data_IF_345923241389
#
_entry.id   IF_345923241389
#
_cell.length_a   1.000
_cell.length_b   1.000
_cell.length_c   1.000
_cell.angle_alpha   90.00
_cell.angle_beta   90.00
_cell.angle_gamma   90.00
#
_symmetry.space_group_name_H-M   'P 1'
#
loop_
_entity.id
_entity.type
_entity.pdbx_description
1 polymer ?
#
# COMPACT_ATOMS: atom_id res chain seq x y z
N UNK A 1 71.55 -25.10 6.30
CA UNK A 1 70.01 -24.93 6.79
C UNK A 1 69.64 -23.66 5.56
N UNK A 2 68.71 -24.31 4.59
CA UNK A 2 67.65 -24.86 4.12
C UNK A 2 66.93 -23.02 3.80
N UNK A 3 66.90 -23.00 2.16
CA UNK A 3 66.61 -23.20 1.31
C UNK A 3 65.66 -22.80 0.31
N UNK A 4 65.82 -22.35 -0.83
CA UNK A 4 64.95 -22.00 -2.05
C UNK A 4 64.45 -20.95 -1.96
N UNK A 5 64.22 -19.94 -3.08
CA UNK A 5 64.05 -20.21 -4.72
C UNK A 5 64.12 -18.58 -5.16
N UNK A 6 64.50 -17.78 -5.45
CA UNK A 6 64.64 -17.34 -7.01
C UNK A 6 63.04 -17.68 -7.92
N UNK A 7 62.89 -16.68 -8.60
CA UNK A 7 63.55 -16.17 -9.72
C UNK A 7 62.43 -14.68 -10.39
N UNK A 8 63.05 -13.96 -10.85
CA UNK A 8 62.74 -12.54 -11.78
C UNK A 8 61.12 -13.06 -12.43
N UNK A 9 60.95 -11.93 -13.13
CA UNK A 9 60.18 -11.83 -14.98
C UNK A 9 59.15 -10.29 -14.83
N UNK A 10 59.70 -9.56 -15.74
CA UNK A 10 59.31 -8.37 -16.24
C UNK A 10 58.24 -8.54 -16.98
N UNK A 11 57.36 -8.10 -17.17
CA UNK A 11 56.02 -7.88 -18.21
C UNK A 11 55.53 -6.78 -18.79
N UNK A 12 56.63 -6.59 -19.91
CA UNK A 12 56.83 -5.17 -21.19
C UNK A 12 56.52 -6.02 -22.35
N UNK A 13 55.75 -5.88 -22.62
CA UNK A 13 54.62 -6.78 -24.16
C UNK A 13 54.04 -6.11 -25.04
N UNK A 14 54.67 -4.80 -25.97
CA UNK A 14 54.35 -4.27 -26.79
C UNK A 14 53.76 -5.22 -28.26
N UNK A 15 52.51 -4.87 -28.76
CA UNK A 15 52.65 -4.92 -30.70
C UNK A 15 51.21 -4.32 -31.35
N UNK A 16 51.94 -3.39 -32.23
CA UNK A 16 51.17 -2.63 -32.87
C UNK A 16 51.37 -3.24 -34.10
N UNK A 17 50.34 -3.22 -35.62
CA UNK A 17 51.01 -3.05 -36.33
C UNK A 17 50.01 -3.22 -37.83
N UNK A 18 49.41 -2.65 -38.27
CA UNK A 18 49.02 -2.48 -39.93
C UNK A 18 48.15 -3.80 -40.58
N UNK A 19 47.21 -3.75 -40.92
CA UNK A 19 47.12 -4.18 -43.10
C UNK A 19 45.93 -4.94 -43.30
N UNK A 20 45.24 -3.32 -43.85
CA UNK A 20 44.09 -4.07 -45.23
C UNK A 20 43.04 -5.11 -45.26
N UNK A 21 41.83 -4.29 -46.11
CA UNK A 21 40.96 -4.79 -46.76
C UNK A 21 40.36 -6.28 -47.18
N UNK A 22 38.89 -6.19 -46.88
CA UNK A 22 38.13 -6.37 -48.45
C UNK A 22 36.79 -6.97 -47.89
N UNK A 23 35.55 -6.60 -48.00
CA UNK A 23 34.27 -6.77 -48.68
C UNK A 23 34.09 -7.87 -47.43
N UNK A 24 32.38 -7.78 -47.88
CA UNK A 24 31.25 -8.88 -47.92
C UNK A 24 30.55 -9.36 -46.04
N UNK A 25 29.40 -8.97 -46.21
CA UNK A 25 28.14 -9.93 -45.78
C UNK A 25 28.30 -10.96 -44.45
N UNK A 26 27.15 -10.56 -44.27
CA UNK A 26 26.02 -11.37 -43.49
C UNK A 26 26.30 -12.13 -41.76
N UNK A 27 25.60 -11.41 -40.93
CA UNK A 27 24.59 -12.71 -39.97
C UNK A 27 25.10 -12.61 -38.75
N UNK A 28 24.31 -11.70 -37.92
CA UNK A 28 23.96 -12.39 -36.57
C UNK A 28 24.72 -11.76 -35.48
N UNK A 29 23.82 -11.19 -34.33
CA UNK A 29 24.22 -11.54 -32.85
C UNK A 29 24.78 -10.42 -31.82
N UNK A 30 23.29 -10.19 -31.32
CA UNK A 30 23.73 -9.48 -29.75
C UNK A 30 24.49 -8.31 -28.66
N UNK A 31 23.90 -7.71 -28.10
CA UNK A 31 24.42 -7.35 -27.22
C UNK A 31 24.29 -5.42 -27.33
N UNK A 32 23.37 -4.85 -26.86
CA UNK A 32 23.30 -3.64 -26.76
C UNK A 32 22.47 -2.70 -25.23
N UNK A 33 22.29 -2.98 -24.34
CA UNK A 33 22.70 -2.71 -22.89
C UNK A 33 22.44 -1.20 -23.06
N UNK A 34 21.46 -0.19 -22.18
CA UNK A 34 20.80 0.93 -22.03
C UNK A 34 19.78 1.33 -20.86
N UNK A 35 19.90 1.33 -19.71
CA UNK A 35 19.69 1.97 -18.49
C UNK A 35 18.29 2.45 -18.64
N UNK A 36 17.53 1.83 -17.81
CA UNK A 36 16.46 1.71 -17.17
C UNK A 36 16.38 1.63 -15.28
N UNK A 37 17.42 2.62 -14.66
CA UNK A 37 17.77 2.03 -12.89
C UNK A 37 17.02 4.02 -12.28
N UNK A 38 16.57 4.68 -12.89
CA UNK A 38 16.19 6.12 -12.40
C UNK A 38 15.16 6.26 -11.97
N UNK A 39 14.00 5.10 -12.15
CA UNK A 39 12.65 5.56 -12.15
C UNK A 39 11.94 5.50 -9.97
N UNK A 40 12.70 4.34 -9.30
CA UNK A 40 11.76 4.01 -8.44
C UNK A 40 12.13 5.33 -7.28
N UNK A 41 13.33 5.65 -7.28
CA UNK A 41 13.70 7.13 -6.20
C UNK A 41 12.80 8.31 -6.59
N UNK A 42 12.63 8.53 -8.06
CA UNK A 42 11.90 9.33 -9.11
C UNK A 42 9.95 9.42 -7.44
N UNK A 43 9.49 7.77 -7.85
CA UNK A 43 8.33 7.69 -7.59
C UNK A 43 8.25 7.84 -5.90
N UNK A 44 9.15 7.39 -5.07
CA UNK A 44 8.89 7.47 -3.61
C UNK A 44 8.65 8.47 -3.23
N UNK A 45 9.83 9.71 -3.45
CA UNK A 45 9.56 11.23 -3.09
C UNK A 45 8.38 11.71 -3.24
N UNK A 46 7.72 11.54 -4.73
CA UNK A 46 6.48 12.40 -5.09
C UNK A 46 5.61 11.48 -3.76
N UNK A 47 5.48 10.32 -3.82
CA UNK A 47 4.30 9.38 -2.97
C UNK A 47 4.20 9.90 -1.92
N UNK A 48 5.47 9.97 -1.09
CA UNK A 48 5.29 10.55 0.43
C UNK A 48 5.36 12.41 0.21
N UNK A 49 5.03 13.06 -0.87
CA UNK A 49 4.99 14.36 -0.29
C UNK A 49 3.02 14.26 -0.86
N UNK A 50 2.56 13.18 -1.17
CA UNK A 50 0.91 13.83 -1.42
C UNK A 50 0.33 13.85 -0.48
N UNK A 51 -0.57 14.91 0.55
CA UNK A 51 -0.84 14.81 1.11
C UNK A 51 -2.36 14.33 1.11
N UNK A 52 -2.38 13.97 2.01
CA UNK A 52 -4.05 13.01 2.63
C UNK A 52 -5.06 14.22 3.49
N UNK A 53 -6.36 14.73 2.57
CA UNK A 53 -6.88 15.36 3.47
C UNK A 53 -7.99 14.41 4.56
N UNK A 54 -6.97 13.92 5.41
CA UNK A 54 -8.07 13.21 6.52
C UNK A 54 -8.86 13.62 7.18
N UNK A 55 -9.46 14.95 7.21
CA UNK A 55 -10.12 16.02 7.84
C UNK A 55 -11.32 15.54 6.87
N UNK A 56 -11.60 16.08 5.60
CA UNK A 56 -12.43 15.75 4.84
C UNK A 56 -12.64 14.41 4.62
N UNK A 57 -11.88 13.47 4.64
CA UNK A 57 -11.95 12.05 5.06
C UNK A 57 -12.97 11.28 5.91
N UNK A 58 -12.78 11.97 7.23
CA UNK A 58 -13.31 11.58 8.21
C UNK A 58 -15.17 12.56 8.06
N UNK A 59 -14.74 13.39 7.73
CA UNK A 59 -16.24 14.10 7.43
C UNK A 59 -17.01 13.72 6.56
N UNK A 60 -16.09 12.90 5.67
CA UNK A 60 -17.41 12.04 4.61
C UNK A 60 -17.58 10.86 4.93
N UNK A 61 -16.99 10.18 5.96
CA UNK A 61 -17.31 9.13 6.56
C UNK A 61 -17.39 8.83 8.22
N UNK A 62 -19.12 9.47 8.53
CA UNK A 62 -19.39 9.57 9.74
C UNK A 62 -19.09 8.52 10.70
N UNK A 63 -18.12 7.64 11.25
CA UNK A 63 -18.43 6.35 11.71
C UNK A 63 -18.83 6.68 13.33
N UNK A 64 -18.44 8.32 13.97
CA UNK A 64 -18.80 8.50 15.16
C UNK A 64 -19.94 7.62 16.00
N UNK A 65 -19.79 7.89 17.70
CA UNK A 65 -21.25 7.34 18.32
C UNK A 65 -22.09 8.62 18.76
N UNK A 66 -21.89 10.04 18.33
CA UNK A 66 -22.53 10.90 18.29
C UNK A 66 -23.71 10.99 18.06
N UNK A 67 -24.95 12.18 18.31
CA UNK A 67 -26.21 12.21 17.58
C UNK A 67 -25.69 12.54 16.19
N UNK A 68 -24.82 13.40 15.62
CA UNK A 68 -24.79 14.55 14.22
C UNK A 68 -24.39 13.30 13.56
N UNK A 69 -23.42 12.90 13.90
CA UNK A 69 -22.42 11.52 13.24
C UNK A 69 -23.92 10.38 12.66
N UNK A 70 -24.95 9.94 13.85
CA UNK A 70 -25.71 9.05 13.52
C UNK A 70 -26.35 9.74 12.53
N UNK A 71 -26.89 10.77 12.94
CA UNK A 71 -27.83 11.35 11.41
C UNK A 71 -27.20 11.54 10.29
N UNK A 72 -26.09 11.95 10.12
CA UNK A 72 -25.81 11.77 9.16
C UNK A 72 -25.04 10.28 8.15
N UNK A 73 -24.89 9.05 9.09
CA UNK A 73 -25.06 8.11 8.60
C UNK A 73 -26.51 7.59 8.20
N UNK A 74 -27.39 8.03 8.71
CA UNK A 74 -28.43 7.91 8.14
C UNK A 74 -28.90 7.93 7.10
N UNK A 75 -28.86 9.37 6.71
CA UNK A 75 -28.52 9.94 5.82
C UNK A 75 -27.77 9.41 4.35
N UNK A 76 -26.49 9.28 4.75
CA UNK A 76 -25.57 8.68 3.93
C UNK A 76 -25.80 7.19 3.89
N UNK A 77 -26.47 6.32 4.55
CA UNK A 77 -26.85 4.90 4.01
C UNK A 77 -28.25 5.35 2.76
N UNK A 78 -29.15 6.35 2.94
CA UNK A 78 -30.15 6.15 1.74
C UNK A 78 -29.84 6.72 1.16
N UNK A 79 -28.48 7.38 0.45
CA UNK A 79 -28.02 8.16 -0.37
C UNK A 79 -27.49 6.86 -1.34
N UNK A 80 -26.47 6.13 -0.57
CA UNK A 80 -26.05 4.77 -0.85
C UNK A 80 -26.64 3.92 -1.54
N UNK A 81 -28.24 3.57 -1.07
CA UNK A 81 -29.34 2.62 -1.24
C UNK A 81 -30.02 3.34 -2.17
N UNK A 82 -29.41 3.22 -3.57
CA UNK A 82 -30.31 3.62 -4.66
C UNK A 82 -31.25 3.16 -5.04
N UNK A 83 -31.42 1.42 -5.07
CA UNK A 83 -32.68 0.66 -4.76
C UNK A 83 -33.63 0.82 -3.81
N UNK A 84 -33.11 1.26 -2.85
CA UNK A 84 -34.15 1.20 -1.89
C UNK A 84 -34.84 0.08 -1.40
N UNK A 85 -33.84 -1.00 -1.28
CA UNK A 85 -34.16 -2.00 -0.48
C UNK A 85 -34.09 -1.83 1.04
N UNK A 86 -33.27 -1.21 0.98
CA UNK A 86 -32.90 -1.59 2.66
C UNK A 86 -31.26 -1.79 3.16
N UNK A 87 -30.77 -2.51 2.15
CA UNK A 87 -29.26 -2.93 2.29
C UNK A 87 -28.64 -2.23 1.20
N UNK A 88 -27.52 -2.55 1.54
CA UNK A 88 -26.26 -1.97 0.52
C UNK A 88 -25.68 -3.56 -0.18
N UNK A 89 -25.53 -3.39 -1.72
CA UNK A 89 -24.80 -4.23 -2.50
C UNK A 89 -23.58 -3.77 -2.26
N UNK A 90 -22.22 -5.04 -2.58
CA UNK A 90 -20.88 -4.04 -3.13
C UNK A 90 -20.35 -3.02 -4.34
N UNK A 91 -22.01 -3.52 -5.09
CA UNK A 91 -21.42 -2.67 -6.01
C UNK A 91 -22.24 -1.11 -5.61
N UNK A 92 -23.38 -0.80 -5.17
CA UNK A 92 -23.51 0.36 -4.18
C UNK A 92 -22.56 1.04 -3.71
N UNK A 93 -21.61 0.46 -2.62
CA UNK A 93 -21.01 0.49 -2.10
C UNK A 93 -19.40 0.82 -2.60
N UNK A 94 -19.44 0.40 -3.77
CA UNK A 94 -17.83 0.88 -4.69
C UNK A 94 -18.80 1.94 -5.45
N UNK A 95 -19.37 2.02 -6.28
CA UNK A 95 -20.54 3.50 -6.91
C UNK A 95 -20.11 4.78 -6.43
N UNK A 96 -20.80 4.53 -5.01
CA UNK A 96 -20.90 5.58 -4.10
C UNK A 96 -19.03 5.79 -3.59
N UNK A 97 -18.26 5.51 -3.03
CA UNK A 97 -17.23 5.58 -3.46
C UNK A 97 -16.17 6.17 -4.19
N UNK A 98 -16.64 5.90 -5.70
CA UNK A 98 -15.84 6.32 -6.22
C UNK A 98 -15.97 7.61 -6.87
N UNK A 99 -17.24 8.47 -6.11
CA UNK A 99 -17.49 9.82 -6.30
C UNK A 99 -17.08 10.21 -5.14
N UNK A 100 -17.36 9.42 -3.80
CA UNK A 100 -16.50 10.41 -2.64
C UNK A 100 -14.97 10.41 -2.25
N UNK A 101 -13.72 9.33 -3.27
CA UNK A 101 -12.84 9.65 -2.97
C UNK A 101 -11.94 10.17 -4.27
N UNK A 102 -13.46 10.38 -5.18
CA UNK A 102 -12.43 11.35 -6.40
C UNK A 102 -12.55 12.70 -5.28
N UNK A 103 -13.24 13.14 -4.71
CA UNK A 103 -12.99 14.38 -4.05
C UNK A 103 -11.63 14.49 -2.83
N UNK A 104 -11.93 13.28 -2.16
CA UNK A 104 -11.42 13.74 -0.66
C UNK A 104 -9.59 12.70 -0.97
N UNK A 105 -9.21 12.43 -1.37
CA UNK A 105 -8.49 11.25 -2.33
C UNK A 105 -8.04 11.56 -3.60
N UNK A 106 -8.44 12.41 -4.42
CA UNK A 106 -8.24 12.70 -5.53
C UNK A 106 -6.59 12.35 -6.17
N UNK A 107 -6.08 13.61 -5.62
CA UNK A 107 -5.11 14.03 -5.42
C UNK A 107 -3.94 12.61 -5.63
N UNK A 108 -4.29 12.04 -4.34
CA UNK A 108 -2.80 10.75 -3.82
C UNK A 108 -3.48 9.60 -4.76
N UNK A 109 -4.47 9.26 -4.99
CA UNK A 109 -5.08 8.27 -6.11
C UNK A 109 -4.54 8.42 -7.29
N UNK A 110 -4.06 9.53 -7.71
CA UNK A 110 -4.02 9.66 -9.20
C UNK A 110 -2.22 9.23 -9.83
N UNK A 111 -1.43 9.33 -8.52
CA UNK A 111 -0.58 9.32 -8.51
C UNK A 111 -0.09 7.83 -9.14
N UNK A 112 -0.74 6.79 -8.96
CA UNK A 112 -0.82 5.22 -8.97
C UNK A 112 -0.11 5.24 -10.45
N UNK A 113 0.23 4.28 -11.06
CA UNK A 113 0.80 3.64 -12.26
C UNK A 113 -0.76 3.33 -12.91
N UNK A 114 -1.36 2.34 -12.59
CA UNK A 114 -2.48 1.72 -12.78
C UNK A 114 -3.63 2.06 -12.97
N UNK A 115 -3.76 3.73 -12.76
CA UNK A 115 -5.01 4.31 -12.76
C UNK A 115 -5.86 4.66 -11.72
N UNK A 116 -6.33 5.58 -11.34
CA UNK A 116 -6.87 5.84 -9.67
C UNK A 116 -8.24 4.62 -9.64
N UNK A 117 -9.04 5.06 -11.07
CA UNK A 117 -10.32 4.24 -11.05
C UNK A 117 -10.63 2.93 -9.96
N UNK A 118 -9.45 2.18 -9.89
CA UNK A 118 -9.68 1.12 -8.80
C UNK A 118 -8.51 0.40 -8.13
N UNK A 119 -7.79 2.15 -7.63
CA UNK A 119 -6.71 1.18 -6.63
C UNK A 119 -7.46 1.12 -5.16
N UNK A 120 -8.96 1.79 -4.84
CA UNK A 120 -9.35 1.71 -3.60
C UNK A 120 -9.94 0.02 -3.08
N UNK A 121 -10.00 -0.43 -4.15
CA UNK A 121 -11.04 -1.69 -4.46
C UNK A 121 -10.37 -2.65 -3.08
N UNK A 122 -9.38 -2.98 -2.87
CA UNK A 122 -9.04 -3.87 -1.67
C UNK A 122 -9.57 -3.05 -0.36
N UNK A 123 -9.21 -2.14 0.00
CA UNK A 123 -9.74 -1.24 0.77
C UNK A 123 -11.36 -1.43 1.03
N UNK A 124 -12.67 -1.28 0.10
CA UNK A 124 -13.73 -1.76 0.36
C UNK A 124 -13.80 -3.03 0.47
N UNK A 125 -13.20 -4.13 -0.11
CA UNK A 125 -13.40 -5.17 -0.31
C UNK A 125 -13.30 -5.81 0.87
N UNK A 126 -12.17 -5.65 1.78
CA UNK A 126 -11.35 -6.24 2.99
C UNK A 126 -12.64 -5.17 4.07
N UNK A 127 -12.55 -4.07 3.96
CA UNK A 127 -13.94 -3.64 4.88
C UNK A 127 -15.39 -4.28 4.65
N UNK A 128 -15.93 -4.46 3.78
CA UNK A 128 -17.06 -5.05 4.04
C UNK A 128 -17.08 -6.39 4.35
N UNK A 129 -15.84 -7.36 4.06
CA UNK A 129 -15.89 -8.58 4.49
C UNK A 129 -16.04 -8.53 5.82
N UNK A 130 -14.90 -7.67 6.82
CA UNK A 130 -14.72 -7.47 7.89
C UNK A 130 -15.98 -7.09 8.78
N UNK A 131 -16.58 -5.94 8.19
CA UNK A 131 -17.74 -5.91 8.83
C UNK A 131 -18.88 -6.93 8.48
N UNK A 132 -19.22 -7.68 7.56
CA UNK A 132 -19.98 -8.95 7.42
C UNK A 132 -19.42 -9.88 8.14
N UNK A 133 -18.15 -10.29 8.68
CA UNK A 133 -17.19 -10.95 9.74
C UNK A 133 -18.10 -11.41 10.83
N UNK A 134 -18.55 -9.98 11.55
CA UNK A 134 -19.00 -9.52 12.61
C UNK A 134 -20.35 -9.70 12.50
N UNK A 135 -21.18 -9.68 12.13
CA UNK A 135 -22.51 -9.63 12.03
C UNK A 135 -22.95 -11.04 12.23
N UNK A 136 -24.08 -11.18 12.43
CA UNK A 136 -24.77 -12.71 12.74
C UNK A 136 -25.20 -12.89 11.16
N UNK A 137 -25.12 -12.32 10.63
CA UNK A 137 -26.32 -12.15 9.49
C UNK A 137 -25.55 -12.78 7.97
N UNK A 138 -25.44 -14.14 7.56
CA UNK A 138 -25.39 -14.58 6.66
C UNK A 138 -25.82 -14.21 4.62
N UNK A 139 -25.99 -13.00 4.76
CA UNK A 139 -26.70 -12.18 4.14
C UNK A 139 -25.46 -11.39 3.03
N UNK A 140 -24.99 -11.54 1.83
CA UNK A 140 -23.90 -10.51 0.92
C UNK A 140 -24.08 -9.37 1.34
N UNK A 141 -25.31 -8.83 1.65
CA UNK A 141 -25.39 -6.98 1.93
C UNK A 141 -24.99 -6.54 3.04
N UNK A 142 -24.87 -5.30 2.84
CA UNK A 142 -24.98 -4.51 4.42
C UNK A 142 -26.32 -3.82 4.86
N UNK A 143 -26.76 -4.50 5.63
CA UNK A 143 -27.16 -3.83 6.44
C UNK A 143 -27.36 -2.63 7.52
N UNK A 144 -28.17 -1.63 7.72
CA UNK A 144 -27.96 -0.52 8.14
C UNK A 144 -26.92 -0.52 9.93
N UNK A 145 -27.48 -1.69 10.66
CA UNK A 145 -26.37 -1.75 11.83
C UNK A 145 -24.96 -2.27 11.51
N UNK A 146 -24.91 -2.68 10.09
CA UNK A 146 -23.40 -3.23 9.56
C UNK A 146 -22.70 -1.64 9.28
N UNK A 147 -23.05 -1.32 8.73
CA UNK A 147 -23.00 0.05 7.78
C UNK A 147 -22.33 1.28 8.66
N UNK A 148 -22.36 1.13 10.18
CA UNK A 148 -21.74 2.05 11.26
C UNK A 148 -20.04 1.28 11.27
N UNK A 149 -19.88 0.07 10.83
CA UNK A 149 -18.78 -1.06 11.05
C UNK A 149 -17.86 -0.79 10.07
N UNK A 150 -18.78 -0.76 8.91
CA UNK A 150 -18.52 -0.76 7.18
C UNK A 150 -17.56 0.37 6.93
N UNK A 151 -18.24 1.59 7.69
CA UNK A 151 -17.52 3.25 8.00
C UNK A 151 -15.83 3.36 8.60
N UNK A 152 -16.10 2.80 9.68
CA UNK A 152 -15.38 2.45 10.62
C UNK A 152 -13.78 1.87 9.76
N UNK A 153 -13.81 0.98 9.49
CA UNK A 153 -13.18 -0.46 8.68
C UNK A 153 -12.62 0.48 7.81
N UNK A 154 -13.30 1.08 6.87
CA UNK A 154 -12.76 1.91 5.72
C UNK A 154 -12.25 3.27 6.46
N UNK A 155 -12.52 4.01 7.03
CA UNK A 155 -11.16 4.57 7.63
C UNK A 155 -10.12 3.78 8.25
N UNK A 156 -9.96 3.21 9.12
CA UNK A 156 -8.69 2.48 9.45
C UNK A 156 -7.80 1.74 8.13
N UNK A 157 -8.95 1.46 7.06
CA UNK A 157 -8.11 0.54 6.02
C UNK A 157 -7.81 1.75 5.30
N UNK A 158 -8.20 2.83 4.87
CA UNK A 158 -7.74 3.69 4.14
C UNK A 158 -6.72 4.47 4.89
N UNK A 159 -6.58 4.17 5.78
CA UNK A 159 -4.89 4.85 6.87
C UNK A 159 -3.88 3.88 6.69
N UNK A 160 -4.43 2.19 6.68
CA UNK A 160 -3.23 1.02 6.33
C UNK A 160 -2.62 1.29 4.57
N UNK A 161 -4.03 1.68 3.88
CA UNK A 161 -3.49 1.64 2.21
C UNK A 161 -2.84 2.44 1.98
N UNK A 162 -2.78 4.00 2.75
CA UNK A 162 -2.04 4.85 2.29
C UNK A 162 -0.36 4.12 3.31
N UNK A 163 -0.27 3.92 4.42
CA UNK A 163 0.99 3.33 4.77
C UNK A 163 1.67 2.05 3.44
N UNK A 164 0.92 1.22 3.58
CA UNK A 164 1.04 0.44 2.03
C UNK A 164 1.35 0.70 0.96
N UNK A 165 0.58 1.77 0.30
CA UNK A 165 1.16 3.01 -0.84
C UNK A 165 2.23 3.43 -1.08
N UNK A 166 2.95 4.08 0.51
CA UNK A 166 4.32 4.91 0.59
C UNK A 166 5.34 3.45 0.56
N UNK A 167 5.05 2.14 1.01
CA UNK A 167 5.97 1.43 0.71
C UNK A 167 6.17 0.91 -0.42
N UNK A 168 5.01 0.37 -1.46
CA UNK A 168 4.66 0.22 -2.71
C UNK A 168 5.27 1.08 -3.63
N UNK A 169 6.69 1.30 -3.25
CA UNK A 169 7.35 2.27 -4.67
C UNK A 169 7.02 2.20 -6.03
N UNK A 170 7.44 0.83 -6.22
CA UNK A 170 7.12 0.37 -7.78
C UNK A 170 6.00 0.73 -8.12
N UNK A 171 5.00 0.96 -7.19
CA UNK A 171 3.19 1.10 -7.48
C UNK A 171 2.80 0.06 -8.00
N UNK A 172 3.22 -1.50 -8.29
CA UNK A 172 2.13 -2.18 -8.82
C UNK A 172 1.40 -3.05 -7.77
N UNK A 173 1.10 -2.64 -6.69
CA UNK A 173 0.60 -3.12 -5.90
C UNK A 173 1.13 -4.30 -4.58
N UNK A 174 2.08 -4.28 -4.91
CA UNK A 174 2.67 -5.47 -4.31
C UNK A 174 4.13 -4.55 -3.14
N UNK A 175 4.69 -5.17 -1.96
CA UNK A 175 5.75 -4.85 -1.83
C UNK A 175 6.68 -6.17 -1.57
N UNK A 176 7.99 -5.59 -2.27
CA UNK A 176 8.68 -6.55 -2.54
C UNK A 176 9.62 -6.90 -1.17
N UNK A 177 10.67 -7.77 -1.01
CA UNK A 177 11.61 -7.43 -0.06
C UNK A 177 12.37 -6.15 0.49
N UNK A 178 12.77 -5.69 -1.12
CA UNK A 178 13.80 -4.54 -1.17
C UNK A 178 12.74 -3.20 -0.46
N UNK A 179 11.66 -2.91 -1.22
CA UNK A 179 10.62 -1.96 -0.93
C UNK A 179 10.21 -2.41 0.73
N UNK A 180 10.08 -3.32 1.26
CA UNK A 180 9.79 -3.55 2.68
C UNK A 180 10.87 -3.38 3.55
N UNK A 181 12.11 -3.75 3.20
CA UNK A 181 13.54 -3.30 4.02
C UNK A 181 13.92 -1.84 3.66
N UNK A 182 14.04 -1.07 2.41
CA UNK A 182 13.34 0.31 2.56
C UNK A 182 12.80 1.28 3.31
N UNK A 183 11.42 0.30 4.00
CA UNK A 183 10.95 1.19 3.94
C UNK A 183 10.72 0.71 5.72
N UNK A 184 11.18 0.38 6.27
CA UNK A 184 11.95 -0.07 7.78
C UNK A 184 11.88 1.41 8.62
N UNK A 185 12.51 2.50 8.15
CA UNK A 185 12.46 3.75 9.00
C UNK A 185 11.02 4.58 8.50
N UNK A 186 9.99 4.33 7.90
CA UNK A 186 8.76 4.67 7.94
C UNK A 186 7.65 3.68 8.86
N UNK A 187 7.94 2.46 8.40
CA UNK A 187 7.60 1.87 10.11
C UNK A 187 7.97 2.14 11.15
N UNK A 188 8.94 2.53 11.84
CA UNK A 188 9.53 2.49 13.10
C UNK A 188 8.99 4.28 12.93
N UNK A 189 8.50 5.06 12.01
CA UNK A 189 7.74 6.57 12.47
C UNK A 189 5.97 6.46 12.46
N UNK A 190 5.91 4.90 12.46
CA UNK A 190 4.21 4.60 12.43
C UNK A 190 4.18 3.93 13.45
N UNK A 191 5.32 3.63 14.50
CA UNK A 191 4.85 3.04 15.83
C UNK A 191 5.21 0.97 15.45
N UNK A 192 6.11 1.05 13.60
CA UNK A 192 6.11 -0.67 14.05
C UNK A 192 7.61 -0.46 14.01
N UNK A 193 9.00 -0.99 14.97
CA UNK A 193 10.05 -1.37 15.29
C UNK A 193 10.11 -2.70 14.49
N UNK A 194 10.72 -2.68 13.74
CA UNK A 194 11.67 -3.92 12.84
C UNK A 194 12.93 -3.76 12.73
N UNK A 195 13.64 -4.68 13.48
CA UNK A 195 15.39 -4.23 13.39
C UNK A 195 15.89 -4.93 11.77
N UNK A 196 16.96 -4.15 11.27
CA UNK A 196 17.28 -4.64 9.55
C UNK A 196 17.81 -5.99 9.61
N UNK A 197 18.70 -6.92 10.76
CA UNK A 197 18.85 -8.07 10.56
C UNK A 197 17.58 -8.97 10.69
N UNK A 198 16.35 -8.30 11.27
CA UNK A 198 15.34 -9.31 11.69
C UNK A 198 14.28 -9.21 10.44
N UNK A 199 14.35 -8.49 9.91
CA UNK A 199 13.82 -7.64 8.57
C UNK A 199 13.59 -9.05 7.62
N UNK A 200 13.70 -9.49 7.29
CA UNK A 200 14.07 -10.76 6.40
C UNK A 200 13.20 -11.92 7.33
N UNK A 201 13.11 -12.26 8.31
CA UNK A 201 11.86 -12.90 9.09
C UNK A 201 10.89 -12.32 9.31
N UNK A 202 10.98 -11.12 9.54
CA UNK A 202 9.41 -9.98 9.65
C UNK A 202 8.89 -10.16 8.47
N UNK A 203 9.19 -9.96 7.51
CA UNK A 203 8.94 -10.52 5.56
C UNK A 203 7.65 -11.16 5.78
N UNK A 204 8.28 -12.53 5.94
CA UNK A 204 7.83 -13.59 5.92
C UNK A 204 6.76 -13.87 6.77
N UNK A 205 6.43 -13.07 8.20
CA UNK A 205 5.74 -13.36 8.80
C UNK A 205 4.45 -11.97 8.44
N UNK A 206 4.59 -11.15 7.82
CA UNK A 206 4.12 -10.19 7.28
C UNK A 206 2.94 -10.90 5.88
N UNK A 207 3.95 -11.28 5.33
CA UNK A 207 3.59 -12.04 4.10
C UNK A 207 2.95 -13.10 4.05
N UNK A 208 2.95 -13.71 4.89
CA UNK A 208 2.08 -15.10 5.51
C UNK A 208 2.14 -15.74 4.10
N UNK A 209 0.61 -16.81 3.91
CA UNK A 209 0.87 -17.30 2.87
C UNK A 209 1.16 -16.88 1.13
N UNK A 210 1.33 -15.53 1.00
CA UNK A 210 1.46 -14.90 -0.26
C UNK A 210 2.93 -15.52 -0.64
N UNK A 211 2.83 -15.77 -1.81
CA UNK A 211 4.69 -15.97 -2.72
C UNK A 211 5.12 -14.67 -3.03
N UNK A 212 6.43 -14.96 -2.60
CA UNK A 212 7.35 -13.54 -2.89
C UNK A 212 7.01 -12.22 -2.67
N UNK A 213 5.84 -11.65 -2.04
CA UNK A 213 5.60 -10.48 -2.09
C UNK A 213 4.25 -10.16 -0.72
N UNK A 214 4.74 -9.24 -0.56
CA UNK A 214 3.11 -8.98 0.63
C UNK A 214 1.87 -8.26 -0.39
N UNK A 215 0.72 -8.81 0.08
CA UNK A 215 -0.29 -7.81 -0.68
C UNK A 215 -1.03 -6.97 0.33
N UNK A 216 -2.19 -6.54 0.10
CA UNK A 216 -2.25 -5.24 1.23
C UNK A 216 -3.23 -6.05 2.09
N UNK A 217 -4.00 -7.53 1.77
CA UNK A 217 -4.90 -8.06 2.75
C UNK A 217 -3.42 -8.42 3.91
N UNK A 218 -2.65 -8.56 3.16
CA UNK A 218 -1.71 -9.37 4.66
C UNK A 218 -1.08 -8.48 5.18
N UNK A 219 -0.90 -6.91 4.79
CA UNK A 219 -0.39 -5.94 5.16
C UNK A 219 -1.11 -5.51 5.79
N UNK A 220 -2.36 -5.31 6.06
CA UNK A 220 -3.34 -5.41 6.51
C UNK A 220 -3.78 -5.33 7.72
N UNK A 221 -3.84 -6.84 8.22
CA UNK A 221 -3.89 -8.19 9.46
C UNK A 221 -2.59 -7.71 9.98
N UNK A 222 -1.25 -7.79 9.64
CA UNK A 222 -0.10 -6.84 10.33
C UNK A 222 -0.37 -5.95 10.76
N UNK A 223 -0.79 -4.69 10.40
CA UNK A 223 -0.86 -3.12 10.60
C UNK A 223 -1.94 -3.70 11.83
N UNK A 224 -2.67 -4.23 12.07
CA UNK A 224 -3.79 -3.81 12.60
C UNK A 224 -3.23 -4.97 14.34
N UNK A 225 -2.23 -6.16 13.90
CA UNK A 225 -2.01 -6.50 14.90
C UNK A 225 -0.70 -5.37 15.70
N UNK A 226 0.14 -5.11 15.08
CA UNK A 226 1.29 -4.26 15.48
C UNK A 226 0.58 -2.64 16.06
N UNK A 227 -0.78 -2.29 15.66
CA UNK A 227 -1.33 -1.21 16.24
C UNK A 227 -0.49 -0.30 15.32
N UNK A 228 -0.40 -0.10 13.54
CA UNK A 228 0.90 0.81 13.20
C UNK A 228 -0.61 2.38 13.33
N UNK A 229 0.33 3.61 13.29
CA UNK A 229 -0.51 4.45 13.14
C UNK A 229 0.47 5.65 12.38
N UNK A 230 -0.67 6.11 11.36
CA UNK A 230 0.04 7.17 10.81
C UNK A 230 -0.47 8.69 11.45
N UNK A 231 0.91 9.07 11.73
CA UNK A 231 0.87 10.67 12.39
C UNK A 231 0.59 11.47 11.60
N UNK A 232 0.15 11.67 10.48
CA UNK A 232 -0.07 13.12 9.34
C UNK A 232 -1.15 13.21 9.62
N UNK A 233 -2.25 12.81 10.55
CA UNK A 233 -3.72 12.86 10.77
C UNK A 233 -4.13 14.79 10.63
N UNK A 234 -2.79 15.62 11.06
CA UNK A 234 -3.08 16.85 11.38
C UNK A 234 -4.59 17.27 12.19
N UNK A 235 -5.41 17.91 11.71
CA UNK A 235 -6.91 18.05 12.30
C UNK A 235 -7.60 16.58 13.08
N UNK A 236 -7.24 15.90 11.91
CA UNK A 236 -8.44 14.46 12.47
C UNK A 236 -7.59 13.54 13.46
N UNK A 237 -6.41 13.95 13.87
CA UNK A 237 -5.84 12.77 14.71
C UNK A 237 -6.78 12.75 15.83
N UNK A 238 -7.52 13.40 16.93
CA UNK A 238 -7.88 12.83 17.87
C UNK A 238 -9.24 12.31 17.02
N UNK A 239 -9.90 12.14 16.38
CA UNK A 239 -11.17 11.94 15.71
C UNK A 239 -10.36 10.25 15.64
N UNK A 240 -9.56 10.39 14.57
CA UNK A 240 -8.80 9.07 13.96
C UNK A 240 -8.41 7.83 15.07
N UNK A 241 -8.23 8.95 16.20
CA UNK A 241 -6.86 7.60 17.37
C UNK A 241 -8.61 7.05 17.76
N UNK A 242 -9.75 8.17 18.39
CA UNK A 242 -10.86 7.46 19.02
C UNK A 242 -11.21 6.49 18.04
N UNK A 243 -11.59 6.87 16.57
CA UNK A 243 -12.45 5.64 15.74
C UNK A 243 -11.49 4.27 16.16
N UNK A 244 -10.24 4.50 15.63
CA UNK A 244 -9.09 3.32 16.02
C UNK A 244 -9.47 2.57 17.27
N UNK A 245 -9.61 3.53 18.74
CA UNK A 245 -9.52 2.75 19.94
C UNK A 245 -11.42 2.07 19.45
N UNK A 246 -12.25 2.52 18.92
CA UNK A 246 -13.50 2.00 18.91
C UNK A 246 -13.68 1.12 18.13
N UNK A 247 -12.54 0.87 16.74
CA UNK A 247 -12.52 -0.58 16.03
C UNK A 247 -11.71 -1.78 16.69
N UNK A 248 -10.62 -1.39 17.69
CA UNK A 248 -9.85 -2.02 18.05
C UNK A 248 -10.63 -3.07 19.45
N UNK A 249 -11.77 -2.16 19.77
CA UNK A 249 -12.46 -2.76 21.27
C UNK A 249 -13.30 -3.64 20.56
N UNK A 250 -13.98 -3.16 19.23
CA UNK A 250 -14.98 -4.38 18.62
C UNK A 250 -14.35 -5.70 18.00
N UNK A 251 -12.81 -6.09 17.65
CA UNK A 251 -12.44 -6.91 16.88
C UNK A 251 -11.10 -7.69 17.79
N UNK A 252 -10.96 -6.73 18.68
CA UNK A 252 -9.45 -7.59 19.61
C UNK A 252 -10.56 -7.63 21.03
#
# INVERSE_FOLDING_TARGET
MDGRDRIDGDCDGVLGGSGIRSEGSSGGGAAGSGAAGGGAAGSAYKLASVEVNWSDLCAALPAGRDAESILKRQALFAKWDVNSNGCLSFNEVDSSMRELMGKVMGGFLRTRQHGWAHSWKPVIRSAVRTAKGMSAGGSPYVDPSEFRLLLLCMLRYFEVYVAFCRLDVSCDRRIDFDEFKCGLPALASWGVHVEEDAAAEEFEVVKGASVGHILFDDFLVYANAKGLCLDDFGKASRTMHRLRADLHEMLY
#
